data_IF_284299823771
#
_entry.id   IF_284299823771
#
_cell.length_a   1.000
_cell.length_b   1.000
_cell.length_c   1.000
_cell.angle_alpha   90.00
_cell.angle_beta   90.00
_cell.angle_gamma   90.00
#
_symmetry.space_group_name_H-M   'P 1'
#
loop_
_entity.id
_entity.type
_entity.pdbx_description
1 polymer ?
#
# COMPACT_ATOMS: atom_id res chain seq x y z
N UNK A 1 23.68 8.86 -2.49
CA UNK A 1 22.90 9.27 -3.13
C UNK A 1 21.83 8.61 -2.10
N UNK A 2 22.28 7.24 -1.45
CA UNK A 2 20.81 7.01 -0.42
C UNK A 2 20.79 7.44 0.91
N UNK A 3 21.58 9.19 0.94
CA UNK A 3 21.78 9.61 2.09
C UNK A 3 20.41 10.49 2.58
N UNK A 4 19.39 10.40 1.87
CA UNK A 4 18.71 11.33 1.66
C UNK A 4 17.14 10.96 2.27
N UNK A 5 17.21 11.23 3.36
CA UNK A 5 15.92 11.13 4.13
C UNK A 5 14.40 10.46 3.64
N UNK A 6 14.60 11.25 2.42
CA UNK A 6 13.30 10.76 1.51
C UNK A 6 13.60 9.26 1.07
N UNK A 7 14.16 9.10 0.50
CA UNK A 7 14.63 7.92 0.13
C UNK A 7 14.41 6.36 0.66
N UNK A 8 15.34 6.75 2.10
CA UNK A 8 15.09 5.70 3.47
C UNK A 8 13.47 5.33 3.44
N UNK A 9 12.16 6.83 3.20
CA UNK A 9 10.67 6.77 3.55
C UNK A 9 10.14 6.50 2.71
N UNK A 10 10.66 6.18 1.07
CA UNK A 10 9.71 5.80 0.16
C UNK A 10 10.12 4.22 0.19
N UNK A 11 11.26 3.94 0.07
CA UNK A 11 11.80 2.52 0.50
C UNK A 11 11.25 1.64 1.36
N UNK A 12 11.17 2.17 2.79
CA UNK A 12 10.48 1.49 4.06
C UNK A 12 8.75 1.36 3.41
N UNK A 13 8.12 2.34 2.82
CA UNK A 13 6.71 2.14 1.88
C UNK A 13 6.57 0.85 1.17
N UNK A 14 7.96 0.69 0.47
CA UNK A 14 8.09 -0.35 -0.92
C UNK A 14 8.02 -1.63 0.46
N UNK A 15 8.69 -1.97 1.71
CA UNK A 15 8.96 -3.05 2.50
C UNK A 15 7.46 -2.92 3.00
N UNK A 16 7.00 -2.01 3.51
CA UNK A 16 5.25 -2.17 3.87
C UNK A 16 4.75 -2.87 2.73
N UNK A 17 4.74 -2.21 1.92
CA UNK A 17 3.73 -2.63 0.70
C UNK A 17 4.19 -4.09 0.39
N UNK A 18 5.43 -4.41 0.22
CA UNK A 18 5.85 -5.98 -0.07
C UNK A 18 5.34 -7.22 1.12
N UNK A 19 5.30 -6.35 2.12
CA UNK A 19 4.78 -7.41 3.42
C UNK A 19 3.01 -7.79 3.05
N UNK A 20 2.32 -6.53 2.84
CA UNK A 20 1.04 -6.91 2.26
C UNK A 20 0.36 -8.02 1.95
N UNK A 21 1.45 -8.73 1.01
CA UNK A 21 1.29 -10.09 0.06
C UNK A 21 1.14 -11.07 0.85
N UNK A 22 2.57 -11.05 2.10
CA UNK A 22 2.35 -11.92 3.11
C UNK A 22 1.50 -11.85 4.06
N UNK A 23 1.21 -11.06 4.76
CA UNK A 23 0.30 -10.97 5.72
C UNK A 23 -1.36 -10.38 5.46
N UNK A 24 -1.96 -11.10 5.56
CA UNK A 24 -3.56 -10.59 5.53
C UNK A 24 -3.85 -9.48 6.50
N UNK A 25 -4.72 -8.58 5.62
CA UNK A 25 -5.24 -7.69 6.28
C UNK A 25 -6.32 -7.72 6.74
N UNK A 26 -7.15 -8.87 6.56
CA UNK A 26 -8.39 -9.47 7.30
C UNK A 26 -8.74 -10.42 7.45
N UNK A 27 -9.32 -11.44 8.62
CA UNK A 27 -9.32 -12.58 8.94
C UNK A 27 -10.88 -12.72 9.19
N UNK A 28 -11.58 -13.70 8.60
CA UNK A 28 -12.97 -13.93 8.81
C UNK A 28 -13.65 -15.05 8.92
N UNK A 29 -14.35 -15.36 9.17
CA UNK A 29 -15.32 -16.74 9.14
C UNK A 29 -15.92 -16.63 8.46
N UNK A 30 -16.20 -17.43 7.43
CA UNK A 30 -18.08 -17.68 6.54
C UNK A 30 -18.46 -19.29 6.80
N UNK A 31 -19.59 -19.06 7.04
CA UNK A 31 -20.65 -20.10 6.99
C UNK A 31 -20.26 -21.08 5.77
N UNK A 32 -19.63 -22.26 5.46
CA UNK A 32 -19.70 -23.33 4.81
C UNK A 32 -20.60 -24.38 4.82
N UNK A 33 -21.91 -24.11 4.37
CA UNK A 33 -22.87 -25.54 4.26
C UNK A 33 -24.09 -24.94 5.94
N UNK A 34 -24.59 -26.31 6.12
CA UNK A 34 -25.53 -26.27 7.02
C UNK A 34 -24.83 -26.51 8.39
N UNK A 35 -23.26 -26.60 8.68
CA UNK A 35 -22.59 -26.77 10.04
C UNK A 35 -20.95 -26.92 9.78
N UNK A 36 -20.57 -26.00 8.73
CA UNK A 36 -18.92 -25.86 8.31
C UNK A 36 -18.48 -24.35 8.69
N UNK A 37 -17.43 -23.51 9.39
CA UNK A 37 -16.92 -22.49 9.46
C UNK A 37 -15.56 -22.87 8.90
N UNK A 38 -15.33 -21.76 7.96
CA UNK A 38 -14.35 -21.68 6.95
C UNK A 38 -13.20 -20.54 7.27
N UNK A 39 -11.88 -20.38 7.94
CA UNK A 39 -11.62 -19.09 7.86
C UNK A 39 -11.62 -18.68 6.38
N UNK A 40 -11.20 -17.48 6.37
CA UNK A 40 -11.37 -16.85 5.17
C UNK A 40 -10.32 -15.24 5.58
N UNK A 41 -9.21 -15.28 4.32
CA UNK A 41 -8.33 -14.28 4.70
C UNK A 41 -8.28 -13.63 3.82
N UNK A 42 -8.24 -11.91 3.83
CA UNK A 42 -8.22 -11.10 2.72
C UNK A 42 -7.19 -10.83 2.46
N UNK A 43 -6.40 -10.91 1.57
CA UNK A 43 -5.06 -10.66 1.50
C UNK A 43 -4.71 -9.52 -0.29
N UNK A 44 -3.59 -9.28 -0.52
CA UNK A 44 -3.20 -8.48 -1.57
C UNK A 44 -3.13 -9.94 -2.91
N UNK A 45 -2.32 -11.13 -2.29
CA UNK A 45 -2.15 -12.04 -3.18
C UNK A 45 -3.78 -12.99 -3.08
N UNK A 46 -4.38 -13.02 -3.90
CA UNK A 46 -5.10 -14.30 -4.65
C UNK A 46 -5.25 -15.19 -4.07
N UNK A 47 -5.34 -15.97 -2.65
CA UNK A 47 -5.11 -18.01 -2.39
C UNK A 47 -5.79 -18.24 -3.32
N UNK A 48 -5.20 -19.16 -4.13
CA UNK A 48 -5.49 -19.93 -5.17
C UNK A 48 -5.97 -21.03 -4.62
N UNK A 49 -6.76 -21.85 -3.79
CA UNK A 49 -6.67 -23.50 -2.64
C UNK A 49 -8.02 -24.10 -3.11
N UNK A 50 -8.02 -25.58 -3.09
CA UNK A 50 -9.23 -26.06 -2.83
C UNK A 50 -9.93 -25.51 -1.44
N UNK A 51 -10.71 -24.65 -1.61
CA UNK A 51 -11.33 -24.08 -0.44
C UNK A 51 -11.31 -22.89 0.14
N UNK A 52 -10.55 -22.45 -0.65
CA UNK A 52 -10.78 -20.55 -0.84
C UNK A 52 -11.84 -20.61 -1.92
N UNK A 53 -12.77 -19.76 -1.07
CA UNK A 53 -13.98 -19.20 -1.77
C UNK A 53 -13.54 -18.22 -2.42
N UNK A 54 -13.08 -18.46 -4.02
CA UNK A 54 -13.29 -17.07 -4.36
C UNK A 54 -11.82 -16.06 -4.88
N UNK A 55 -10.98 -16.24 -5.56
CA UNK A 55 -10.24 -15.22 -6.21
C UNK A 55 -11.39 -14.67 -6.88
N UNK A 56 -12.43 -13.42 -5.59
CA UNK A 56 -13.63 -13.00 -6.32
C UNK A 56 -13.00 -11.64 -7.34
N UNK A 57 -13.39 -10.87 -8.45
CA UNK A 57 -12.61 -9.91 -9.40
C UNK A 57 -12.10 -8.90 -8.33
N UNK A 58 -12.43 -8.79 -7.08
CA UNK A 58 -12.21 -7.75 -5.82
C UNK A 58 -10.31 -7.89 -5.48
N UNK A 59 -10.11 -9.58 -5.17
CA UNK A 59 -8.80 -9.53 -4.98
C UNK A 59 -7.99 -9.52 -6.07
N UNK A 60 -8.29 -9.32 -7.45
CA UNK A 60 -7.38 -9.36 -8.30
C UNK A 60 -6.97 -7.65 -8.49
N UNK A 61 -8.13 -6.73 -8.30
CA UNK A 61 -7.98 -5.76 -8.61
C UNK A 61 -7.20 -4.75 -7.13
N UNK A 62 -6.82 -5.65 -5.96
CA UNK A 62 -6.35 -5.22 -4.93
C UNK A 62 -5.01 -5.55 -4.81
N UNK A 63 -4.37 -6.68 -6.07
CA UNK A 63 -3.49 -7.06 -6.12
C UNK A 63 -2.47 -6.33 -7.12
N UNK A 64 -3.44 -5.78 -8.66
CA UNK A 64 -2.76 -4.91 -9.48
C UNK A 64 -3.14 -3.53 -8.66
N UNK A 65 -3.45 -2.63 -8.11
CA UNK A 65 -3.03 -1.31 -7.22
C UNK A 65 -2.08 -1.86 -6.62
N UNK A 66 -1.97 -2.56 -5.44
CA UNK A 66 -0.64 -3.19 -5.11
C UNK A 66 0.49 -3.19 -5.68
N UNK A 67 0.50 -3.83 -6.75
CA UNK A 67 1.49 -4.12 -7.62
C UNK A 67 1.81 -2.33 -8.20
N UNK A 68 0.82 -1.84 -8.63
CA UNK A 68 1.18 -0.09 -9.15
C UNK A 68 1.57 0.56 -8.33
N UNK A 69 1.11 0.47 -7.01
CA UNK A 69 1.92 0.95 -5.90
C UNK A 69 3.32 1.31 -5.56
N UNK A 70 4.13 -0.12 -5.33
CA UNK A 70 5.50 -0.41 -5.61
C UNK A 70 6.00 -0.45 -6.83
N UNK A 71 5.42 -0.61 -8.02
CA UNK A 71 6.33 -0.25 -9.69
C UNK A 71 6.23 1.26 -9.06
N UNK A 72 5.36 1.55 -8.82
CA UNK A 72 5.41 3.54 -8.71
C UNK A 72 6.21 4.20 -7.98
N UNK A 73 6.26 3.65 -6.69
CA UNK A 73 7.13 4.37 -5.43
C UNK A 73 8.80 4.02 -6.21
N UNK A 74 9.14 2.62 -6.45
CA UNK A 74 10.49 2.40 -7.04
C UNK A 74 10.92 3.13 -8.31
N UNK A 75 10.08 3.73 -9.25
CA UNK A 75 10.13 4.39 -10.33
C UNK A 75 10.77 5.77 -9.91
N UNK A 76 9.52 6.09 -9.21
CA UNK A 76 9.87 7.28 -7.95
C UNK A 76 11.39 8.17 -7.30
N UNK A 77 11.63 6.20 -6.84
CA UNK A 77 12.81 6.85 -6.23
C UNK A 77 14.21 7.14 -7.24
N UNK A 78 13.82 6.06 -8.29
CA UNK A 78 14.60 6.67 -9.68
C UNK A 78 14.83 8.30 -10.53
N UNK A 79 13.59 8.87 -10.11
CA UNK A 79 13.17 9.87 -10.80
C UNK A 79 13.78 11.16 -9.88
N UNK A 80 15.34 10.87 -9.37
CA UNK A 80 15.69 12.26 -8.06
C UNK A 80 15.97 13.37 -8.99
N UNK A 81 15.99 13.35 -10.12
CA UNK A 81 16.83 14.49 -10.79
C UNK A 81 15.87 15.64 -11.04
N UNK A 82 14.63 15.22 -11.35
CA UNK A 82 12.95 15.99 -11.51
C UNK A 82 12.31 16.17 -10.30
N UNK A 83 12.49 17.06 -8.92
CA UNK A 83 12.31 17.17 -7.70
C UNK A 83 10.28 17.44 -8.17
N UNK A 84 9.88 18.21 -8.99
CA UNK A 84 8.81 18.58 -9.26
C UNK A 84 7.68 17.43 -9.16
N UNK A 85 8.17 16.73 -10.40
CA UNK A 85 7.47 15.32 -11.49
C UNK A 85 7.78 14.54 -9.82
N UNK A 86 8.88 14.00 -9.19
CA UNK A 86 8.77 13.54 -8.29
C UNK A 86 8.04 13.69 -6.83
N UNK A 87 7.52 15.12 -6.64
CA UNK A 87 6.48 15.34 -5.47
C UNK A 87 5.04 14.73 -6.03
N UNK A 88 5.16 15.11 -7.61
CA UNK A 88 3.39 15.40 -7.92
C UNK A 88 3.27 13.26 -7.81
N UNK A 89 3.84 12.71 -8.35
CA UNK A 89 4.46 11.40 -8.00
C UNK A 89 3.79 10.70 -7.12
N UNK A 90 4.64 11.30 -6.03
CA UNK A 90 4.12 11.11 -4.51
C UNK A 90 2.90 10.59 -4.11
N UNK A 91 2.56 12.30 -4.60
CA UNK A 91 0.69 12.80 -4.17
C UNK A 91 -0.22 11.34 -4.75
N UNK A 92 0.34 11.28 -5.66
CA UNK A 92 -0.76 10.33 -6.79
C UNK A 92 -0.58 9.26 -6.00
N UNK A 93 0.69 8.38 -5.63
CA UNK A 93 0.59 6.71 -4.99
C UNK A 93 0.13 7.48 -3.42
N UNK A 94 0.37 8.65 -2.91
CA UNK A 94 -0.73 8.73 -1.49
C UNK A 94 -2.24 8.27 -1.71
N UNK A 95 -3.23 9.27 -2.62
CA UNK A 95 -4.10 8.76 -3.46
C UNK A 95 -4.32 7.45 -3.58
N UNK A 96 -3.68 6.56 -4.15
CA UNK A 96 -3.93 5.51 -5.08
C UNK A 96 -3.77 4.28 -3.67
N UNK A 97 -2.92 4.95 -2.63
CA UNK A 97 -2.67 4.06 -1.51
C UNK A 97 -3.56 4.02 -0.77
N UNK A 98 -4.04 5.11 -0.30
CA UNK A 98 -5.50 5.63 -0.03
C UNK A 98 -6.83 4.63 -0.62
N UNK A 99 -6.81 4.51 -1.76
CA UNK A 99 -8.11 3.98 -2.59
C UNK A 99 -7.49 2.09 -2.22
N UNK A 100 -6.49 2.20 -2.38
CA UNK A 100 -6.27 0.40 -1.91
C UNK A 100 -6.38 -0.20 -0.53
N UNK A 101 -6.71 1.09 0.80
CA UNK A 101 -7.11 1.12 1.66
C UNK A 101 -8.62 0.76 1.86
N UNK A 102 -9.02 1.67 0.86
CA UNK A 102 -10.84 1.81 1.09
C UNK A 102 -11.27 -0.06 0.12
N UNK A 103 -10.24 0.22 -1.04
CA UNK A 103 -10.59 -1.65 -1.17
C UNK A 103 -11.10 -2.58 -0.45
N UNK A 104 -9.72 -2.73 0.17
CA UNK A 104 -9.21 -3.95 1.27
C UNK A 104 -10.72 -3.69 2.40
N UNK A 105 -10.74 -2.80 2.54
CA UNK A 105 -12.10 -1.97 3.97
C UNK A 105 -13.58 -2.76 3.44
N UNK A 106 -13.88 -2.18 1.86
CA UNK A 106 -15.03 -2.59 1.18
C UNK A 106 -14.58 -4.17 0.86
N UNK A 107 -13.70 -4.90 0.99
CA UNK A 107 -13.90 -6.25 0.92
C UNK A 107 -13.93 -7.34 2.07
N UNK A 108 -13.50 -6.19 2.74
CA UNK A 108 -14.00 -6.72 4.57
C UNK A 108 -15.25 -7.05 5.11
N UNK A 109 -16.07 -5.85 4.51
CA UNK A 109 -17.22 -5.60 4.86
C UNK A 109 -18.39 -6.36 3.85
N UNK A 110 -18.06 -6.79 3.03
CA UNK A 110 -18.62 -7.61 1.92
C UNK A 110 -18.73 -9.06 2.22
N UNK A 111 -20.23 -9.92 2.01
CA UNK A 111 -20.25 -11.10 2.24
C UNK A 111 -19.54 -11.76 1.23
N UNK A 112 -18.30 -13.24 1.68
CA UNK A 112 -19.19 -14.06 2.77
C UNK A 112 -18.84 -13.85 4.05
N UNK A 113 -18.26 -12.80 4.44
CA UNK A 113 -17.89 -12.54 6.08
C UNK A 113 -18.54 -11.98 7.12
N UNK A 114 -18.88 -12.75 7.91
CA UNK A 114 -19.67 -12.38 9.07
C UNK A 114 -19.29 -12.32 10.45
N UNK A 115 -18.20 -12.23 10.63
CA UNK A 115 -17.01 -11.68 11.80
C UNK A 115 -16.09 -12.13 11.29
N UNK A 116 -15.05 -11.16 11.80
CA UNK A 116 -13.54 -11.23 11.92
C UNK A 116 -12.85 -10.19 12.55
N UNK A 117 -11.54 -10.50 12.79
CA UNK A 117 -10.58 -9.09 12.83
C UNK A 117 -9.25 -8.50 11.89
N UNK A 118 -9.16 -7.26 11.97
CA UNK A 118 -7.56 -6.82 11.75
C UNK A 118 -6.40 -7.58 11.79
N UNK A 119 -6.03 -7.80 11.39
CA UNK A 119 -4.89 -8.56 11.16
C UNK A 119 -3.39 -7.73 11.08
N UNK A 120 -1.72 -7.78 10.90
CA UNK A 120 -0.72 -7.58 11.10
C UNK A 120 -1.09 -6.59 9.58
N UNK A 121 -1.29 -7.11 8.70
CA UNK A 121 -1.70 -6.87 7.01
C UNK A 121 -2.64 -5.41 7.08
N UNK A 122 -3.07 -5.10 7.95
CA UNK A 122 -4.00 -3.64 8.02
C UNK A 122 -3.11 -2.34 8.60
N UNK A 123 -2.24 -2.81 9.51
CA UNK A 123 -1.18 -1.95 10.08
C UNK A 123 -0.17 -1.50 8.73
N UNK A 124 0.32 -2.25 7.93
CA UNK A 124 1.22 -2.07 6.90
C UNK A 124 0.82 -1.36 5.92
N UNK A 125 -0.76 -1.66 5.41
CA UNK A 125 -1.21 -1.04 4.41
C UNK A 125 -1.58 0.22 5.04
N UNK A 126 -2.16 0.81 6.28
CA UNK A 126 -1.97 1.89 6.70
C UNK A 126 -0.82 2.97 6.70
N UNK A 127 0.59 2.25 7.14
CA UNK A 127 1.99 2.70 7.14
C UNK A 127 2.39 3.14 5.70
N UNK A 128 2.07 2.82 4.82
CA UNK A 128 2.08 2.68 3.29
C UNK A 128 1.49 5.10 3.30
N UNK A 129 0.54 4.72 2.95
CA UNK A 129 0.53 6.36 2.92
C UNK A 129 1.33 7.40 4.14
N UNK A 130 1.45 6.99 5.61
CA UNK A 130 1.98 7.86 6.42
C UNK A 130 3.45 7.92 5.94
N UNK A 131 4.10 6.78 5.52
CA UNK A 131 5.37 6.97 5.25
C UNK A 131 6.17 7.71 3.71
N UNK A 132 4.78 7.52 2.95
CA UNK A 132 4.91 8.77 1.77
C UNK A 132 4.64 9.89 2.01
N UNK A 133 3.80 10.23 3.04
CA UNK A 133 3.53 11.75 3.52
C UNK A 133 4.68 12.14 3.99
N UNK A 134 5.80 11.46 4.30
CA UNK A 134 7.28 12.15 5.65
C UNK A 134 7.95 12.04 4.26
N UNK A 135 7.65 11.11 3.28
CA UNK A 135 8.56 11.41 2.13
C UNK A 135 8.54 12.63 1.27
N UNK A 136 7.19 13.03 0.93
CA UNK A 136 6.80 14.62 0.44
C UNK A 136 7.45 15.35 1.67
N UNK A 137 7.60 15.54 2.88
CA UNK A 137 8.18 16.32 3.39
C UNK A 137 9.46 16.71 3.17
N UNK A 138 10.16 15.83 3.35
CA UNK A 138 11.76 15.53 2.60
C UNK A 138 11.73 15.78 1.41
N UNK A 139 11.08 15.70 0.17
CA UNK A 139 11.10 16.34 -0.69
C UNK A 139 11.21 17.50 -0.74
N UNK A 140 10.23 18.06 -0.09
CA UNK A 140 9.44 20.08 0.21
C UNK A 140 10.95 20.33 0.96
N UNK A 141 11.32 20.17 1.95
CA UNK A 141 12.74 20.27 2.27
C UNK A 141 13.65 20.49 1.82
N UNK A 142 14.19 19.46 0.97
CA UNK A 142 15.76 19.57 -0.29
C UNK A 142 15.17 20.70 -1.01
N UNK A 143 13.62 20.85 -1.97
CA UNK A 143 13.37 22.08 -2.76
C UNK A 143 13.63 23.23 -2.23
N UNK A 144 13.58 23.69 -0.48
CA UNK A 144 13.66 25.02 0.08
C UNK A 144 15.56 24.91 -0.16
N UNK A 145 16.52 24.32 0.69
CA UNK A 145 17.18 24.01 0.57
C UNK A 145 18.52 24.71 -1.16
N UNK A 146 17.73 24.07 -2.38
CA UNK A 146 18.19 24.24 -3.34
C UNK A 146 18.34 25.82 -3.81
N UNK A 147 16.32 26.12 -3.74
CA UNK A 147 16.04 27.14 -4.16
C UNK A 147 16.92 28.70 -3.11
N UNK A 148 17.45 28.37 -1.77
CA UNK A 148 18.14 29.36 -1.01
C UNK A 148 19.77 29.49 -1.35
N UNK A 149 20.18 27.89 -1.80
CA UNK A 149 21.81 28.18 -2.32
C UNK A 149 21.74 29.10 -3.40
N UNK A 150 20.58 28.87 -4.85
CA UNK A 150 20.56 29.42 -5.56
C UNK A 150 20.57 31.40 -5.79
N UNK A 151 19.97 31.57 -4.73
CA UNK A 151 19.99 33.17 -4.03
C UNK A 151 21.13 33.95 -3.31
N UNK A 152 22.21 32.79 -2.76
CA UNK A 152 22.96 33.30 -2.59
C UNK A 152 24.47 33.72 -3.91
N UNK A 153 23.88 33.14 -4.73
CA UNK A 153 25.29 33.19 -6.05
C UNK A 153 24.22 34.26 -7.09
#
# INVERSE_FOLDING_TARGET
MLQRKQTLWMLLAVICAALTFKFAFYFGNMKVGLNGIAPLEVKALPTFGAGSVSAGSGSVLILLVTVIIIGGILVNIFNFKSRKKQLWITIGLIFLSLLNIFLYWWKSGTPPFESGSYSLGALFSLAIPVLLIMAVGGIRKDEKLVKSTDRLR
#
